data_IF_440287361152
#
_entry.id   IF_440287361152
#
_cell.length_a   1.000
_cell.length_b   1.000
_cell.length_c   1.000
_cell.angle_alpha   90.00
_cell.angle_beta   90.00
_cell.angle_gamma   90.00
#
_symmetry.space_group_name_H-M   'P 1'
#
loop_
_entity.id
_entity.type
_entity.pdbx_description
1 polymer ?
#
# COMPACT_ATOMS: atom_id res chain seq x y z
N UNK A 1 29.31 -24.02 -32.24
CA UNK A 1 28.15 -22.40 -31.74
C UNK A 1 28.44 -22.08 -30.97
N UNK A 2 28.45 -21.27 -29.84
CA UNK A 2 28.61 -20.84 -28.56
C UNK A 2 27.06 -20.18 -28.25
N UNK A 3 25.88 -20.47 -27.85
CA UNK A 3 24.77 -19.30 -28.26
C UNK A 3 24.78 -18.73 -26.81
N UNK A 4 24.68 -17.65 -27.49
CA UNK A 4 24.61 -16.07 -27.03
C UNK A 4 23.19 -15.96 -25.74
N UNK A 5 24.09 -16.31 -24.30
CA UNK A 5 22.81 -15.75 -23.56
C UNK A 5 21.96 -14.27 -23.25
N UNK A 6 20.97 -14.41 -24.00
CA UNK A 6 20.74 -13.18 -24.02
C UNK A 6 19.44 -13.04 -22.54
N UNK A 7 20.37 -12.01 -21.27
CA UNK A 7 20.03 -11.58 -20.26
C UNK A 7 19.12 -10.98 -20.73
N UNK A 8 17.78 -11.04 -20.34
CA UNK A 8 16.26 -10.37 -20.90
C UNK A 8 16.32 -9.22 -19.33
N UNK A 9 17.15 -8.35 -19.28
CA UNK A 9 16.92 -7.32 -17.89
C UNK A 9 15.73 -6.44 -18.18
N UNK A 10 15.12 -6.88 -18.30
CA UNK A 10 13.86 -5.54 -17.86
C UNK A 10 13.93 -4.45 -17.30
N UNK A 11 14.01 -3.07 -18.45
CA UNK A 11 14.25 -1.88 -18.45
C UNK A 11 13.31 -1.24 -17.46
N UNK A 12 12.39 -2.02 -16.66
CA UNK A 12 11.52 -1.57 -15.84
C UNK A 12 11.97 -0.98 -14.65
N UNK A 13 12.44 0.17 -14.09
CA UNK A 13 13.07 0.36 -13.01
C UNK A 13 12.55 -0.46 -11.79
N UNK A 14 13.88 -1.23 -10.97
CA UNK A 14 13.05 -1.66 -9.94
C UNK A 14 12.66 -0.57 -9.20
N UNK A 15 11.23 -0.16 -9.06
CA UNK A 15 10.68 0.52 -7.92
C UNK A 15 10.36 0.24 -6.62
N UNK A 16 12.26 0.50 -6.33
CA UNK A 16 12.10 -0.14 -4.74
C UNK A 16 11.73 0.65 -3.42
N UNK A 17 11.23 1.99 -3.84
CA UNK A 17 10.29 2.59 -2.81
C UNK A 17 9.41 2.05 -2.13
N UNK A 18 9.05 0.91 -2.75
CA UNK A 18 7.83 0.65 -2.38
C UNK A 18 7.99 -1.27 -1.70
N UNK A 19 7.98 -1.14 -0.49
CA UNK A 19 8.31 -2.43 -0.15
C UNK A 19 7.11 -4.16 -0.43
N UNK A 20 7.64 -4.63 0.21
CA UNK A 20 7.01 -6.16 -0.17
C UNK A 20 5.44 -5.40 -0.10
N UNK A 21 4.43 -6.36 -1.23
CA UNK A 21 2.90 -6.24 -0.71
C UNK A 21 2.70 -6.80 0.67
N UNK A 22 1.64 -6.46 1.35
CA UNK A 22 1.44 -6.86 2.51
C UNK A 22 -0.04 -7.21 2.33
N UNK A 23 -0.69 -8.30 2.25
CA UNK A 23 -1.80 -8.81 2.36
C UNK A 23 -2.81 -8.34 3.26
N UNK A 24 -4.07 -7.44 3.38
CA UNK A 24 -4.69 -7.05 4.10
C UNK A 24 -6.08 -7.65 4.30
N UNK A 25 -6.66 -8.95 5.00
CA UNK A 25 -7.68 -9.39 5.06
C UNK A 25 -8.88 -8.06 5.54
N UNK A 26 -9.99 -7.83 4.93
CA UNK A 26 -11.11 -7.06 5.42
C UNK A 26 -12.32 -8.13 4.77
N UNK A 27 -13.09 -7.29 5.52
CA UNK A 27 -14.81 -7.98 6.10
C UNK A 27 -15.28 -7.45 4.81
N UNK A 28 -16.68 -8.10 3.93
CA UNK A 28 -17.03 -7.11 3.24
C UNK A 28 -17.59 -5.69 3.11
N UNK A 29 -17.78 -5.61 4.09
CA UNK A 29 -18.42 -4.12 4.73
C UNK A 29 -16.89 -3.10 4.78
N UNK A 30 -15.95 -3.27 5.62
CA UNK A 30 -14.83 -2.44 5.40
C UNK A 30 -14.39 -2.46 4.19
N UNK A 31 -14.23 -3.87 2.83
CA UNK A 31 -13.93 -3.02 1.82
C UNK A 31 -14.68 -1.93 1.25
N UNK A 32 -16.35 -2.02 1.20
CA UNK A 32 -17.33 -1.13 0.65
C UNK A 32 -17.07 -0.09 1.35
N UNK A 33 -16.46 0.40 2.53
CA UNK A 33 -16.13 1.22 2.95
C UNK A 33 -14.93 1.95 2.33
N UNK A 34 -14.17 1.50 2.27
CA UNK A 34 -12.85 1.65 1.26
C UNK A 34 -13.29 2.28 -0.08
N UNK A 35 -13.63 1.50 -0.38
CA UNK A 35 -13.99 1.39 -2.53
C UNK A 35 -14.98 3.08 -2.29
N UNK A 36 -15.68 3.12 -1.60
CA UNK A 36 -16.70 4.22 -1.77
C UNK A 36 -15.68 5.50 -1.12
N UNK A 37 -14.69 5.45 -0.09
CA UNK A 37 -13.65 6.79 0.10
C UNK A 37 -12.87 7.19 -1.12
N UNK A 38 -12.70 5.74 -1.32
CA UNK A 38 -11.48 5.75 -2.62
C UNK A 38 -11.74 6.40 -4.56
N UNK A 39 -13.47 6.12 -4.20
CA UNK A 39 -13.87 6.83 -5.15
C UNK A 39 -14.27 8.46 -5.09
N UNK A 40 -14.76 8.83 -4.00
CA UNK A 40 -14.81 9.76 -3.46
C UNK A 40 -13.61 10.62 -3.95
N UNK A 41 -12.43 10.21 -3.47
CA UNK A 41 -11.27 11.02 -3.42
C UNK A 41 -10.23 10.77 -4.63
N UNK A 42 -10.92 10.04 -6.22
CA UNK A 42 -10.54 9.45 -7.04
C UNK A 42 -8.84 9.26 -6.71
N UNK A 43 -9.39 8.23 -5.84
CA UNK A 43 -7.87 7.61 -5.22
C UNK A 43 -7.94 5.91 -5.77
N UNK A 44 -7.01 5.01 -5.19
CA UNK A 44 -6.90 3.55 -5.43
C UNK A 44 -7.52 2.68 -4.26
N UNK A 45 -8.14 1.95 -4.16
CA UNK A 45 -8.60 1.54 -2.84
C UNK A 45 -7.58 1.14 -1.97
N UNK A 46 -6.28 0.95 -2.34
CA UNK A 46 -5.44 0.75 -1.78
C UNK A 46 -4.19 1.54 -1.56
N UNK A 47 -4.28 2.66 -2.22
CA UNK A 47 -4.49 4.03 -1.84
C UNK A 47 -4.66 4.14 -0.56
N UNK A 48 -6.05 4.24 -0.43
CA UNK A 48 -6.79 5.01 0.50
C UNK A 48 -6.56 4.14 1.63
N UNK A 49 -6.44 2.76 1.98
CA UNK A 49 -6.85 1.94 2.81
C UNK A 49 -5.07 2.14 3.19
N UNK A 50 -3.99 2.84 2.57
CA UNK A 50 -2.69 3.50 3.09
C UNK A 50 -2.66 4.68 4.15
N UNK A 51 -3.37 5.70 3.34
CA UNK A 51 -3.80 7.29 4.12
C UNK A 51 -4.43 6.62 5.28
N UNK A 52 -5.59 5.84 5.54
CA UNK A 52 -6.20 5.07 6.73
C UNK A 52 -5.56 5.16 7.70
N UNK A 53 -4.76 3.64 7.30
CA UNK A 53 -3.48 3.31 8.38
C UNK A 53 -2.53 4.13 8.73
N UNK A 54 -2.22 5.21 8.56
CA UNK A 54 -0.75 5.98 8.45
C UNK A 54 -1.91 6.65 9.69
N UNK A 55 -2.67 7.28 9.07
CA UNK A 55 -3.58 8.57 10.01
C UNK A 55 -3.72 7.68 11.42
N UNK A 56 -4.47 6.25 11.21
CA UNK A 56 -4.93 5.76 12.12
C UNK A 56 -2.98 5.87 13.52
N UNK A 57 -1.93 5.35 12.68
CA UNK A 57 -0.57 5.46 13.18
C UNK A 57 -0.38 6.41 14.03
N UNK A 58 -0.52 7.66 13.36
CA UNK A 58 -0.66 8.95 14.07
C UNK A 58 -1.72 9.29 15.23
N UNK A 59 -2.69 8.69 15.71
CA UNK A 59 -3.40 8.99 16.28
C UNK A 59 -3.17 8.06 17.49
N UNK A 60 -2.75 6.93 17.77
CA UNK A 60 -2.02 5.84 18.56
C UNK A 60 -1.08 6.48 18.77
N UNK A 61 0.24 7.20 18.41
CA UNK A 61 1.64 7.38 18.57
C UNK A 61 0.93 8.43 20.08
N UNK A 62 0.30 9.43 19.37
CA UNK A 62 -0.14 10.89 20.06
C UNK A 62 -0.79 10.49 21.40
N UNK A 63 -1.94 9.20 21.47
CA UNK A 63 -2.33 8.91 22.61
C UNK A 63 -1.00 8.23 23.52
N UNK A 64 -0.11 7.24 23.05
CA UNK A 64 1.07 6.77 24.03
C UNK A 64 1.91 8.01 24.47
N UNK A 65 2.15 9.29 23.82
CA UNK A 65 2.86 10.04 24.03
C UNK A 65 2.19 11.00 24.85
N UNK A 66 0.41 11.31 25.35
CA UNK A 66 0.36 11.58 26.49
C UNK A 66 -0.28 10.78 27.88
N UNK A 67 0.33 10.00 27.51
CA UNK A 67 -0.02 9.23 28.91
C UNK A 67 1.10 8.59 29.34
N UNK A 68 2.63 9.18 28.30
CA UNK A 68 3.94 8.98 29.22
C UNK A 68 4.33 10.42 30.04
#
# INVERSE_FOLDING_TARGET
MKQVLHDTRSRIPRNTATGPRLALRLSLEERAVIDEMAAKEQRSSSNMARMIFLRGLELTQKEQNKSS
#
